data_IF_575836534279
#
_entry.id   IF_575836534279
#
_cell.length_a   1.000
_cell.length_b   1.000
_cell.length_c   1.000
_cell.angle_alpha   90.00
_cell.angle_beta   90.00
_cell.angle_gamma   90.00
#
_symmetry.space_group_name_H-M   'P 1'
#
loop_
_entity.id
_entity.type
_entity.pdbx_description
1 polymer ?
#
# COMPACT_ATOMS: atom_id res chain seq x y z
N UNK A 1 -4.39 -5.83 23.92
CA UNK A 1 -5.70 -5.41 23.48
C UNK A 1 -5.50 -5.87 22.14
N UNK A 2 -7.06 -6.14 21.80
CA UNK A 2 -7.14 -6.61 20.00
C UNK A 2 -8.44 -5.77 19.49
N UNK A 3 -7.73 -5.25 18.25
CA UNK A 3 -8.76 -4.56 17.37
C UNK A 3 -9.82 -5.64 16.87
N UNK A 4 -10.43 -5.21 16.80
CA UNK A 4 -11.97 -6.08 16.43
C UNK A 4 -12.21 -6.01 14.81
N UNK A 5 -12.43 -7.14 14.10
CA UNK A 5 -13.09 -6.97 12.33
C UNK A 5 -14.33 -5.86 12.56
N UNK A 6 -14.02 -4.87 11.51
CA UNK A 6 -15.65 -3.94 11.64
C UNK A 6 -15.58 -3.20 10.06
N UNK A 7 -17.01 -3.16 10.38
CA UNK A 7 -17.71 -2.59 8.66
C UNK A 7 -18.07 -1.24 8.81
N UNK A 8 -18.12 -0.49 8.16
CA UNK A 8 -18.98 0.99 8.32
C UNK A 8 -19.84 1.12 6.62
N UNK A 9 -20.98 1.14 7.39
CA UNK A 9 -22.09 1.48 6.17
C UNK A 9 -22.66 2.56 6.32
N UNK A 10 -23.14 3.42 5.50
CA UNK A 10 -24.17 4.56 6.09
C UNK A 10 -25.30 4.56 4.59
N UNK A 11 -26.14 5.39 5.36
CA UNK A 11 -27.69 5.88 4.69
C UNK A 11 -27.73 7.25 4.87
N UNK A 12 -28.34 7.58 4.51
CA UNK A 12 -28.68 9.30 4.28
C UNK A 12 -28.70 9.90 5.61
N UNK A 13 -29.17 9.14 6.88
CA UNK A 13 -29.39 9.70 8.08
C UNK A 13 -28.39 9.53 9.36
N UNK A 14 -27.99 7.97 8.82
CA UNK A 14 -26.86 7.57 9.58
C UNK A 14 -25.95 6.25 9.13
N UNK A 15 -24.78 6.26 9.91
CA UNK A 15 -23.60 5.25 9.86
C UNK A 15 -23.74 4.46 10.60
N UNK A 16 -23.73 2.69 10.30
CA UNK A 16 -23.55 1.66 10.81
C UNK A 16 -22.46 1.17 11.24
N UNK A 17 -22.05 0.74 12.07
CA UNK A 17 -20.59 0.75 12.34
C UNK A 17 -21.15 -0.84 13.00
N UNK A 18 -20.86 -1.98 11.74
CA UNK A 18 -21.11 -3.73 12.37
C UNK A 18 -19.07 -3.88 13.11
N UNK A 19 -19.62 -4.49 14.17
CA UNK A 19 -18.23 -4.77 14.94
C UNK A 19 -18.08 -6.26 15.33
N UNK A 20 -17.18 -6.80 14.82
CA UNK A 20 -17.50 -8.49 15.19
C UNK A 20 -16.12 -8.94 16.37
N UNK A 21 -16.79 -8.88 17.22
CA UNK A 21 -16.21 -9.46 18.68
C UNK A 21 -16.63 -10.56 19.75
N UNK A 22 -16.67 -11.99 19.20
CA UNK A 22 -17.16 -13.05 19.40
C UNK A 22 -16.77 -13.34 20.62
N UNK A 23 -15.60 -12.71 21.26
CA UNK A 23 -14.98 -13.04 23.37
C UNK A 23 -15.56 -11.61 23.55
N UNK A 24 -16.05 -10.94 23.39
CA UNK A 24 -16.69 -9.88 24.09
C UNK A 24 -17.67 -10.36 25.28
N UNK A 25 -17.37 -9.22 26.38
CA UNK A 25 -18.28 -9.06 27.33
C UNK A 25 -19.20 -8.40 27.24
N UNK A 26 -20.60 -9.03 26.77
CA UNK A 26 -21.74 -7.62 26.67
C UNK A 26 -21.74 -6.91 27.63
N UNK A 27 -21.79 -7.33 28.69
CA UNK A 27 -22.06 -6.22 29.98
C UNK A 27 -21.42 -5.35 30.36
N UNK A 28 -19.85 -5.46 29.23
CA UNK A 28 -18.63 -4.24 29.44
C UNK A 28 -18.68 -3.81 28.40
N UNK A 29 -19.47 -3.58 27.44
CA UNK A 29 -19.27 -3.15 26.38
C UNK A 29 -19.96 -1.72 26.18
N UNK A 30 -19.07 -0.99 26.30
CA UNK A 30 -19.37 0.65 25.76
C UNK A 30 -18.81 1.49 24.62
N UNK A 31 -20.00 1.92 23.80
CA UNK A 31 -19.51 2.67 22.73
C UNK A 31 -20.10 4.17 23.28
N UNK A 32 -18.85 5.15 22.87
CA UNK A 32 -18.71 6.56 23.12
C UNK A 32 -18.52 7.39 21.62
N UNK A 33 -19.30 8.18 21.13
CA UNK A 33 -19.13 8.78 20.18
C UNK A 33 -19.17 10.40 20.48
N UNK A 34 -17.69 10.81 20.09
CA UNK A 34 -18.13 12.70 20.21
C UNK A 34 -17.32 13.24 19.13
N UNK A 35 -17.93 13.57 18.25
CA UNK A 35 -18.12 14.77 17.58
C UNK A 35 -17.52 13.43 15.83
N UNK A 36 -16.07 13.64 16.12
CA UNK A 36 -15.39 12.93 14.59
C UNK A 36 -15.24 11.79 15.04
N UNK A 37 -14.78 11.22 16.59
CA UNK A 37 -14.38 9.93 17.38
C UNK A 37 -15.14 9.25 18.08
N UNK A 38 -15.20 7.63 17.71
CA UNK A 38 -16.06 6.52 18.56
C UNK A 38 -15.08 6.09 18.62
N UNK A 39 -15.57 5.55 20.08
CA UNK A 39 -14.74 4.63 20.73
C UNK A 39 -15.47 3.45 21.29
N UNK A 40 -15.05 2.36 20.88
CA UNK A 40 -15.83 1.28 21.40
C UNK A 40 -14.55 0.21 22.13
N UNK A 41 -15.25 -0.35 23.50
CA UNK A 41 -14.53 -0.74 24.25
C UNK A 41 -15.20 -1.97 24.81
N UNK A 42 -14.98 -3.33 24.69
CA UNK A 42 -15.30 -4.35 24.93
C UNK A 42 -13.92 -5.84 25.23
N UNK A 43 -13.77 -5.94 26.90
CA UNK A 43 -12.95 -6.56 27.11
C UNK A 43 -12.95 -8.09 26.50
N UNK A 44 -11.96 -8.54 25.47
CA UNK A 44 -10.15 -7.98 25.08
C UNK A 44 -10.46 -7.06 24.00
N UNK A 45 -11.15 -6.56 23.67
CA UNK A 45 -11.40 -5.80 22.60
C UNK A 45 -11.54 -4.06 22.43
N UNK A 46 -10.73 -3.19 22.26
CA UNK A 46 -10.78 -1.73 21.75
C UNK A 46 -10.52 -1.67 20.69
N UNK A 47 -11.78 -0.80 19.72
CA UNK A 47 -11.32 0.00 18.48
C UNK A 47 -11.81 1.85 19.10
N UNK A 48 -10.88 2.03 18.29
CA UNK A 48 -10.52 3.78 18.23
C UNK A 48 -10.78 4.20 16.52
N UNK A 49 -11.67 4.64 16.56
CA UNK A 49 -12.11 5.28 15.26
C UNK A 49 -12.02 6.94 15.07
N UNK A 50 -11.60 7.56 13.38
CA UNK A 50 -11.91 8.88 13.40
C UNK A 50 -12.69 9.11 12.03
N UNK A 51 -13.81 9.31 12.24
CA UNK A 51 -14.75 9.39 11.10
C UNK A 51 -14.37 11.09 10.18
N UNK A 52 -15.07 10.54 9.05
CA UNK A 52 -14.69 12.07 8.22
C UNK A 52 -15.97 12.72 8.33
N UNK A 53 -16.60 12.72 9.05
CA UNK A 53 -18.14 13.70 9.49
C UNK A 53 -18.18 13.34 10.69
N UNK A 54 -19.07 14.70 11.29
CA UNK A 54 -19.53 14.57 12.90
C UNK A 54 -20.37 13.29 13.20
N UNK A 55 -19.94 12.64 13.76
CA UNK A 55 -21.92 11.66 14.33
C UNK A 55 -21.96 12.14 15.62
N UNK A 56 -23.11 11.39 16.28
CA UNK A 56 -24.23 11.72 17.83
C UNK A 56 -24.50 10.43 17.97
N UNK A 57 -24.48 10.02 18.89
CA UNK A 57 -25.38 8.78 19.63
C UNK A 57 -26.96 9.22 19.39
N UNK A 58 -27.74 7.90 19.03
CA UNK A 58 -28.73 8.18 19.03
C UNK A 58 -29.61 7.56 20.30
N UNK A 59 -30.22 8.64 20.82
CA UNK A 59 -31.47 8.95 21.67
C UNK A 59 -32.32 7.93 22.05
N UNK A 60 -32.22 7.05 21.32
CA UNK A 60 -33.81 5.99 21.62
C UNK A 60 -33.19 4.85 21.54
N UNK A 61 -32.38 4.36 20.70
CA UNK A 61 -31.81 2.81 20.52
C UNK A 61 -30.18 2.99 19.79
N UNK A 62 -29.38 2.55 21.16
CA UNK A 62 -27.85 3.23 20.41
C UNK A 62 -27.04 1.54 19.56
N UNK A 63 -27.79 -0.12 20.40
CA UNK A 63 -26.96 -0.67 19.49
C UNK A 63 -27.43 -2.54 19.18
N UNK A 64 -27.21 -3.17 18.59
CA UNK A 64 -28.04 -4.78 18.58
C UNK A 64 -27.06 -5.56 18.70
N UNK A 65 -26.95 -6.77 19.46
CA UNK A 65 -26.04 -7.46 19.21
C UNK A 65 -26.64 -8.90 19.04
N UNK A 66 -25.69 -9.62 17.90
CA UNK A 66 -25.95 -11.02 17.52
C UNK A 66 -25.83 -12.01 17.84
N UNK A 67 -25.72 -12.78 18.83
CA UNK A 67 -25.30 -13.63 19.53
C UNK A 67 -24.92 -15.10 18.90
N UNK A 68 -25.13 -15.52 17.43
CA UNK A 68 -25.16 -16.37 16.69
C UNK A 68 -23.61 -15.84 15.68
N UNK A 69 -23.48 -14.45 15.34
CA UNK A 69 -22.56 -14.37 14.59
C UNK A 69 -21.52 -13.78 15.38
N UNK A 70 -21.79 -13.31 16.78
CA UNK A 70 -20.88 -12.56 17.71
C UNK A 70 -20.41 -11.01 16.54
N UNK A 71 -21.30 -10.14 16.83
CA UNK A 71 -21.71 -8.69 16.02
C UNK A 71 -22.08 -8.08 16.44
N UNK A 72 -21.87 -6.62 16.80
CA UNK A 72 -22.26 -5.89 17.38
C UNK A 72 -23.00 -4.79 16.21
N UNK A 73 -24.00 -4.19 16.34
CA UNK A 73 -24.15 -3.38 15.42
C UNK A 73 -24.84 -2.01 16.18
N UNK A 74 -24.26 -1.10 15.47
CA UNK A 74 -24.00 0.36 16.14
C UNK A 74 -24.91 1.13 15.26
N UNK A 75 -26.27 2.09 15.77
CA UNK A 75 -26.46 2.95 14.73
C UNK A 75 -26.11 4.28 15.18
N UNK A 76 -25.62 5.26 14.25
CA UNK A 76 -24.56 6.34 14.44
C UNK A 76 -25.44 7.57 13.80
N UNK A 77 -26.07 8.81 14.40
CA UNK A 77 -26.78 9.42 13.92
C UNK A 77 -25.92 10.82 13.29
N UNK A 78 -25.51 11.54 11.87
CA UNK A 78 -25.21 12.32 11.37
C UNK A 78 -25.64 13.33 11.49
N UNK A 79 -24.54 14.45 11.89
CA UNK A 79 -25.18 16.14 12.85
C UNK A 79 -25.40 16.50 11.15
N UNK A 80 -25.09 16.36 9.73
CA UNK A 80 -25.67 16.86 8.73
C UNK A 80 -26.05 15.65 8.14
N UNK A 81 -27.84 15.91 7.90
CA UNK A 81 -28.39 14.65 7.44
C UNK A 81 -28.15 14.56 5.45
N UNK A 82 -28.48 13.88 5.08
CA UNK A 82 -27.29 13.87 3.58
C UNK A 82 -26.06 13.88 3.09
N UNK A 83 -25.33 13.98 4.45
CA UNK A 83 -23.28 14.17 4.06
C UNK A 83 -23.02 12.45 3.93
N UNK A 84 -22.87 12.66 2.71
CA UNK A 84 -21.94 11.17 1.95
C UNK A 84 -20.65 11.25 2.79
N UNK A 85 -20.61 9.98 3.18
CA UNK A 85 -18.87 9.63 4.70
C UNK A 85 -18.26 9.14 3.40
N UNK A 86 -17.02 9.77 2.75
CA UNK A 86 -16.26 9.44 1.86
C UNK A 86 -15.20 8.02 2.67
N UNK A 87 -14.89 7.20 1.50
CA UNK A 87 -14.32 5.91 1.68
C UNK A 87 -14.25 5.22 2.91
N UNK A 88 -15.28 4.94 3.96
CA UNK A 88 -16.09 4.06 3.92
C UNK A 88 -15.03 2.44 4.30
N UNK A 89 -15.22 2.41 3.36
CA UNK A 89 -14.46 0.96 2.65
C UNK A 89 -13.30 0.98 2.92
N UNK A 90 -12.10 2.23 3.28
CA UNK A 90 -10.82 2.30 3.43
C UNK A 90 -10.71 2.30 5.12
N UNK A 91 -11.44 0.91 5.90
CA UNK A 91 -11.13 0.90 7.19
C UNK A 91 -10.29 1.68 8.12
N UNK A 92 -9.08 1.30 7.59
CA UNK A 92 -7.56 1.49 7.47
C UNK A 92 -7.97 3.21 8.41
N UNK A 93 -8.05 3.78 6.90
CA UNK A 93 -7.90 5.41 7.19
C UNK A 93 -8.81 6.30 8.54
N UNK A 94 -9.45 5.25 9.70
CA UNK A 94 -10.14 5.74 9.61
C UNK A 94 -9.21 5.20 11.46
N UNK A 95 -8.98 4.23 11.51
CA UNK A 95 -8.15 3.81 12.60
C UNK A 95 -7.40 4.94 13.24
N UNK A 96 -7.21 5.01 14.58
CA UNK A 96 -6.01 5.82 14.52
C UNK A 96 -4.83 4.91 14.60
N UNK A 97 -3.76 5.74 14.33
CA UNK A 97 -2.36 4.85 13.79
C UNK A 97 -1.98 4.81 15.82
N UNK A 98 -1.38 3.45 15.90
CA UNK A 98 -0.71 3.52 17.22
C UNK A 98 0.34 4.56 17.17
N UNK A 99 0.44 5.31 18.25
CA UNK A 99 1.57 6.53 18.54
C UNK A 99 2.88 5.86 18.61
N UNK A 100 3.45 5.34 18.01
CA UNK A 100 5.30 5.45 18.35
C UNK A 100 5.20 6.35 19.29
N UNK A 101 6.02 5.76 20.18
CA UNK A 101 7.05 7.06 21.07
C UNK A 101 7.26 7.96 20.16
N UNK A 102 7.42 8.64 19.81
CA UNK A 102 8.51 9.66 19.04
C UNK A 102 9.24 10.23 20.00
N UNK A 103 11.18 9.42 19.91
CA UNK A 103 11.90 10.08 20.79
C UNK A 103 11.60 11.28 20.33
N UNK A 104 11.86 12.45 21.48
CA UNK A 104 11.76 13.73 20.76
C UNK A 104 12.88 14.08 20.48
N UNK A 105 13.17 14.76 18.96
CA UNK A 105 14.64 14.93 18.85
C UNK A 105 15.07 15.80 19.49
N UNK A 106 16.62 15.30 20.32
CA UNK A 106 17.51 16.00 21.90
C UNK A 106 18.25 17.41 20.70
N UNK A 107 17.42 18.18 20.91
CA UNK A 107 17.90 19.78 21.33
C UNK A 107 18.82 20.16 20.54
N UNK A 108 19.08 20.97 19.67
CA UNK A 108 20.28 22.16 19.25
C UNK A 108 19.98 22.94 20.36
N UNK A 109 21.22 22.97 20.64
CA UNK A 109 22.32 23.49 21.53
C UNK A 109 22.69 25.02 21.75
N UNK A 110 21.74 25.60 22.06
CA UNK A 110 21.52 27.66 22.89
C UNK A 110 21.91 27.10 24.02
N UNK A 111 23.28 28.01 24.72
CA UNK A 111 23.73 28.14 26.02
C UNK A 111 22.66 28.96 27.05
N UNK A 112 22.66 28.77 28.52
CA UNK A 112 22.45 29.45 29.61
C UNK A 112 21.22 29.80 30.36
N UNK A 113 21.20 28.65 31.73
CA UNK A 113 20.49 28.99 33.06
C UNK A 113 19.22 28.78 33.37
N UNK A 114 19.10 27.50 33.88
CA UNK A 114 18.78 27.50 35.24
C UNK A 114 17.10 27.57 35.50
N UNK A 115 16.34 26.85 36.10
CA UNK A 115 15.75 25.65 36.10
C UNK A 115 14.12 25.14 36.60
N UNK A 116 13.94 24.27 36.31
CA UNK A 116 12.47 23.82 37.20
C UNK A 116 11.18 23.31 37.22
N UNK A 117 10.26 22.86 36.51
CA UNK A 117 9.09 22.61 36.81
C UNK A 117 8.57 20.99 36.73
N UNK A 118 8.01 20.10 37.16
CA UNK A 118 7.34 18.96 37.10
C UNK A 118 6.08 18.96 36.50
N UNK A 119 5.85 17.92 35.88
CA UNK A 119 4.57 16.84 35.71
C UNK A 119 4.90 16.11 35.59
N UNK A 120 4.37 14.82 37.15
CA UNK A 120 4.33 13.60 36.60
C UNK A 120 3.26 13.06 36.29
N UNK A 121 2.84 12.07 35.15
CA UNK A 121 1.91 11.41 34.74
C UNK A 121 2.49 9.07 34.85
N UNK A 122 2.89 8.79 35.99
CA UNK A 122 1.84 7.80 36.43
C UNK A 122 1.72 6.46 34.90
N UNK A 123 2.67 5.90 34.98
CA UNK A 123 2.29 4.14 35.11
C UNK A 123 1.19 3.74 34.21
N UNK A 124 1.29 2.79 33.14
CA UNK A 124 1.00 1.49 33.18
C UNK A 124 1.20 0.51 32.18
N UNK A 125 2.09 -0.68 31.92
CA UNK A 125 1.94 -1.78 31.26
C UNK A 125 0.82 -2.05 30.24
N UNK A 126 1.96 -1.58 28.60
CA UNK A 126 0.90 -1.92 28.10
C UNK A 126 2.31 -3.38 27.21
N UNK A 127 1.57 -4.49 26.66
CA UNK A 127 2.35 -5.51 26.39
C UNK A 127 3.51 -5.19 24.99
N UNK A 128 4.63 -5.90 25.49
CA UNK A 128 6.00 -5.54 24.41
C UNK A 128 5.66 -6.84 23.57
N UNK A 129 4.06 -6.23 22.44
CA UNK A 129 4.82 -6.45 20.56
C UNK A 129 5.52 -6.42 19.69
N UNK A 130 6.97 -7.23 20.21
CA UNK A 130 8.07 -7.33 19.54
C UNK A 130 7.55 -7.09 17.77
N UNK A 131 7.58 -5.48 17.42
CA UNK A 131 8.09 -5.11 16.47
C UNK A 131 9.58 -4.79 16.44
N UNK A 132 10.13 -5.61 15.74
CA UNK A 132 11.89 -5.36 15.29
C UNK A 132 11.74 -3.38 15.12
N UNK A 133 12.48 -2.91 16.17
CA UNK A 133 13.32 -1.44 15.99
C UNK A 133 14.20 -1.53 15.30
N UNK A 134 13.82 -0.86 14.18
CA UNK A 134 14.60 -0.47 13.29
C UNK A 134 15.19 0.76 14.08
N UNK A 135 16.49 0.18 14.78
CA UNK A 135 17.31 1.29 14.93
C UNK A 135 18.05 2.03 13.91
N UNK A 136 18.15 2.81 14.04
CA UNK A 136 18.50 3.56 13.10
C UNK A 136 20.17 3.36 13.46
N UNK A 137 20.71 2.69 13.03
CA UNK A 137 22.58 3.14 13.39
C UNK A 137 22.72 4.79 13.31
N UNK A 138 23.72 4.96 14.88
CA UNK A 138 24.04 6.20 14.86
C UNK A 138 25.01 7.00 13.84
N UNK A 139 25.02 7.90 13.50
CA UNK A 139 25.67 8.41 11.89
C UNK A 139 27.23 7.91 12.01
N UNK A 140 26.97 6.99 10.66
CA UNK A 140 28.51 6.71 10.01
C UNK A 140 28.78 7.47 9.20
N UNK A 141 29.72 8.19 9.31
CA UNK A 141 30.19 9.24 7.97
C UNK A 141 30.66 8.67 6.84
N UNK A 142 29.82 8.38 5.49
CA UNK A 142 30.00 7.81 4.34
C UNK A 142 28.19 7.84 4.12
N UNK A 143 28.42 8.43 2.81
CA UNK A 143 27.05 8.84 2.44
C UNK A 143 26.45 7.51 1.51
N UNK A 144 26.02 6.16 2.05
CA UNK A 144 25.46 5.14 1.59
C UNK A 144 24.01 5.18 0.64
N UNK A 145 24.03 5.06 -0.48
CA UNK A 145 23.23 5.30 -1.28
C UNK A 145 21.95 4.68 -0.95
N UNK A 146 20.78 5.30 -0.71
CA UNK A 146 19.58 4.46 -0.37
C UNK A 146 18.89 3.69 -1.57
N UNK A 147 18.30 2.97 -0.97
CA UNK A 147 17.32 2.17 -2.00
C UNK A 147 15.88 1.77 -1.50
N UNK A 148 14.49 1.37 -2.25
CA UNK A 148 13.72 0.83 -1.35
C UNK A 148 12.56 2.16 -1.40
N UNK A 149 11.25 2.35 -0.40
CA UNK A 149 10.75 3.07 -0.94
C UNK A 149 10.81 4.79 -0.46
N UNK A 150 10.83 5.42 -1.44
CA UNK A 150 11.37 6.55 -1.36
C UNK A 150 12.71 6.92 -0.98
N UNK A 151 13.98 5.90 -1.53
CA UNK A 151 15.66 5.65 -0.68
C UNK A 151 15.41 6.32 0.38
N UNK A 152 14.28 5.36 1.27
CA UNK A 152 14.70 5.67 2.33
C UNK A 152 15.29 4.58 3.26
N UNK A 153 15.49 3.28 2.52
CA UNK A 153 16.22 2.51 3.10
C UNK A 153 17.87 2.47 2.62
N UNK A 154 18.37 2.20 4.17
CA UNK A 154 20.03 2.01 3.96
C UNK A 154 20.17 0.71 4.39
N UNK A 155 21.60 -0.02 4.79
CA UNK A 155 21.95 -0.79 5.82
C UNK A 155 21.07 -2.27 4.82
N UNK A 156 22.32 -3.29 5.16
CA UNK A 156 21.48 -4.76 4.65
C UNK A 156 21.22 -5.04 3.49
N UNK A 157 22.01 -4.19 2.46
CA UNK A 157 21.91 -4.69 0.88
C UNK A 157 22.49 -6.20 0.56
N UNK A 158 23.57 -6.37 1.18
CA UNK A 158 23.92 -7.54 0.75
C UNK A 158 22.82 -8.87 0.88
N UNK A 159 22.34 -9.01 2.07
CA UNK A 159 21.47 -10.09 2.71
C UNK A 159 19.57 -10.55 1.98
N UNK A 160 19.58 -8.95 1.81
CA UNK A 160 18.76 -8.83 0.76
C UNK A 160 18.88 -9.38 -0.34
N UNK A 161 20.06 -8.92 -1.14
CA UNK A 161 20.91 -9.27 -2.80
C UNK A 161 20.78 -10.97 -2.51
N UNK A 162 21.30 -11.55 -1.20
CA UNK A 162 21.26 -12.83 -0.64
C UNK A 162 19.73 -14.11 -0.98
N UNK A 163 19.08 -13.37 -0.37
CA UNK A 163 17.87 -13.90 -0.32
C UNK A 163 17.02 -14.05 -1.83
N UNK A 164 16.82 -12.54 -2.13
CA UNK A 164 16.35 -12.47 -3.44
C UNK A 164 17.26 -12.03 -4.95
N UNK A 165 17.78 -13.42 -5.13
CA UNK A 165 19.20 -13.12 -6.12
C UNK A 165 18.59 -12.96 -7.21
N UNK A 166 17.58 -14.10 -7.56
CA UNK A 166 17.15 -14.45 -8.90
C UNK A 166 16.50 -13.14 -9.31
N UNK A 167 15.69 -12.38 -8.78
CA UNK A 167 14.75 -10.99 -8.76
C UNK A 167 15.94 -9.75 -8.97
N UNK A 168 16.51 -9.62 -8.20
CA UNK A 168 16.99 -8.33 -7.82
C UNK A 168 18.60 -8.63 -8.64
N UNK A 169 18.47 -7.83 -9.13
CA UNK A 169 19.84 -7.39 -10.65
C UNK A 169 21.01 -6.65 -10.16
N UNK A 170 20.73 -5.94 -9.45
CA UNK A 170 21.48 -4.76 -8.76
C UNK A 170 22.59 -5.45 -8.00
N UNK A 171 23.89 -5.77 -8.34
CA UNK A 171 25.24 -6.77 -7.52
C UNK A 171 25.16 -6.03 -6.56
N UNK A 172 25.60 -4.83 -6.63
CA UNK A 172 26.42 -3.85 -5.45
C UNK A 172 25.30 -2.54 -4.81
N UNK A 173 24.21 -3.05 -3.82
CA UNK A 173 23.14 -2.28 -3.72
C UNK A 173 23.79 -1.01 -2.80
N UNK A 174 24.77 -1.05 -2.08
CA UNK A 174 25.29 -0.24 -0.92
C UNK A 174 26.43 0.85 -1.68
N UNK A 175 27.35 0.10 -2.39
CA UNK A 175 28.38 0.78 -3.44
C UNK A 175 27.73 1.41 -4.60
N UNK A 176 26.50 1.19 -5.40
CA UNK A 176 26.34 1.86 -6.34
C UNK A 176 25.23 3.13 -6.12
N UNK A 177 25.79 4.35 -6.72
CA UNK A 177 24.51 5.33 -6.88
C UNK A 177 23.78 5.23 -7.44
N UNK A 178 22.72 6.19 -7.00
CA UNK A 178 21.04 6.44 -7.39
C UNK A 178 21.60 6.33 -8.64
N UNK A 179 22.10 7.86 -9.27
CA UNK A 179 22.26 8.04 -10.45
C UNK A 179 22.75 7.23 -11.66
N UNK A 180 24.21 6.38 -11.09
CA UNK A 180 24.15 5.31 -12.00
C UNK A 180 23.36 4.12 -12.22
N UNK A 181 22.38 3.66 -11.16
CA UNK A 181 22.01 2.44 -11.55
C UNK A 181 20.96 2.61 -13.18
N UNK A 182 20.43 3.20 -13.24
CA UNK A 182 19.66 3.48 -14.61
C UNK A 182 20.65 3.21 -16.09
N UNK A 183 21.96 3.77 -16.11
CA UNK A 183 23.09 3.66 -17.06
C UNK A 183 23.23 2.23 -17.06
N UNK A 184 23.95 1.42 -16.09
CA UNK A 184 24.27 0.23 -15.72
C UNK A 184 23.10 -0.53 -15.94
N UNK A 185 21.79 -0.59 -15.92
CA UNK A 185 20.58 -1.37 -16.07
C UNK A 185 20.50 -1.19 -17.87
N UNK A 186 20.50 0.04 -18.41
CA UNK A 186 20.00 -0.02 -19.75
C UNK A 186 21.05 -0.73 -20.38
N UNK A 187 22.40 -0.80 -19.95
CA UNK A 187 23.53 -1.19 -20.52
C UNK A 187 23.35 -3.30 -20.10
N UNK A 188 22.90 -3.41 -19.38
CA UNK A 188 22.76 -5.09 -19.20
C UNK A 188 21.37 -5.18 -19.74
N UNK A 189 20.21 -4.51 -19.69
CA UNK A 189 19.42 -4.68 -20.64
C UNK A 189 19.28 -4.83 -22.21
N UNK A 190 20.82 -3.91 -22.79
CA UNK A 190 20.54 -4.17 -24.27
C UNK A 190 21.42 -5.01 -24.14
N UNK A 191 22.38 -6.16 -23.55
CA UNK A 191 23.26 -7.09 -23.65
C UNK A 191 22.23 -8.07 -23.70
N UNK A 192 21.20 -7.93 -22.79
CA UNK A 192 19.97 -9.25 -22.62
C UNK A 192 19.25 -9.85 -23.81
N UNK A 193 18.99 -8.00 -24.17
CA UNK A 193 18.26 -8.37 -25.56
C UNK A 193 18.49 -9.81 -26.81
N UNK A 194 17.05 -9.95 -26.84
CA UNK A 194 16.97 -11.37 -27.62
C UNK A 194 16.92 -10.98 -29.10
N UNK A 195 17.37 -10.80 -29.84
CA UNK A 195 16.63 -10.49 -31.51
C UNK A 195 15.58 -11.87 -32.16
N UNK A 196 16.24 -12.73 -31.84
CA UNK A 196 16.19 -14.21 -32.06
C UNK A 196 14.66 -14.76 -31.38
N UNK A 197 14.83 -14.56 -29.88
CA UNK A 197 13.71 -14.66 -29.29
C UNK A 197 12.03 -13.58 -29.82
N UNK A 198 12.46 -12.72 -29.48
CA UNK A 198 11.58 -11.63 -30.07
C UNK A 198 10.75 -11.33 -31.39
N UNK A 199 11.62 -12.24 -32.49
CA UNK A 199 11.31 -12.55 -33.67
C UNK A 199 10.35 -13.99 -33.47
N UNK A 200 10.78 -14.76 -32.70
CA UNK A 200 10.31 -16.05 -32.33
C UNK A 200 8.42 -15.59 -32.41
N UNK A 201 8.21 -14.93 -31.21
CA UNK A 201 7.06 -14.67 -30.99
C UNK A 201 6.27 -13.60 -32.01
N UNK A 202 7.31 -12.57 -32.34
CA UNK A 202 6.65 -11.59 -33.70
C UNK A 202 5.96 -13.12 -34.90
N UNK A 203 6.59 -14.05 -34.95
CA UNK A 203 6.28 -14.72 -36.28
C UNK A 203 5.08 -16.16 -35.91
N UNK A 204 5.02 -15.95 -34.30
CA UNK A 204 4.03 -16.86 -33.75
C UNK A 204 2.81 -16.06 -32.68
N UNK A 205 1.81 -15.32 -33.48
CA UNK A 205 1.28 -14.12 -33.28
C UNK A 205 -0.44 -14.80 -31.79
N UNK A 206 -0.62 -16.13 -32.53
CA UNK A 206 -1.40 -16.84 -31.97
C UNK A 206 -2.32 -16.81 -30.92
N UNK A 207 -1.24 -16.89 -29.47
CA UNK A 207 -1.61 -17.06 -28.26
C UNK A 207 -1.16 -15.46 -27.65
N UNK A 208 0.06 -14.39 -28.15
CA UNK A 208 -0.36 -13.22 -28.13
C UNK A 208 -1.60 -12.88 -28.44
N UNK A 209 -2.33 -12.68 -29.41
CA UNK A 209 -3.46 -12.57 -29.44
C UNK A 209 -4.60 -11.93 -29.26
N UNK A 210 -4.49 -13.89 -28.51
CA UNK A 210 -5.72 -14.20 -27.61
C UNK A 210 -5.30 -13.38 -26.13
N UNK A 211 -3.88 -13.11 -25.78
CA UNK A 211 -3.57 -12.43 -24.48
C UNK A 211 -4.17 -10.73 -24.79
N UNK A 212 -3.50 -10.41 -26.00
CA UNK A 212 -4.41 -8.79 -26.05
C UNK A 212 -5.75 -8.60 -26.20
N UNK A 213 -6.52 -9.72 -26.36
CA UNK A 213 -7.93 -9.67 -26.65
C UNK A 213 -8.84 -10.16 -25.60
N UNK A 214 -7.96 -10.50 -24.42
CA UNK A 214 -8.42 -10.74 -23.11
C UNK A 214 -9.56 -9.32 -22.50
N UNK A 215 -9.91 -9.86 -22.27
CA UNK A 215 -11.00 -8.10 -21.40
C UNK A 215 -10.84 -8.48 -20.06
N UNK A 216 -9.84 -7.45 -19.71
CA UNK A 216 -9.30 -7.15 -18.33
C UNK A 216 -10.43 -6.32 -17.41
N UNK A 217 -10.60 -6.66 -16.32
CA UNK A 217 -11.74 -6.17 -15.06
C UNK A 217 -12.01 -4.34 -15.43
N UNK A 218 -10.89 -3.84 -15.45
CA UNK A 218 -10.59 -2.37 -15.62
C UNK A 218 -11.23 -1.44 -16.56
N UNK A 219 -11.38 -2.90 -17.82
CA UNK A 219 -11.96 -1.79 -19.00
C UNK A 219 -13.44 -2.05 -19.07
N UNK A 220 -14.10 -2.42 -18.33
CA UNK A 220 -15.74 -2.52 -17.81
C UNK A 220 -15.71 -2.02 -16.89
N UNK A 221 -15.42 -1.48 -15.54
CA UNK A 221 -15.15 -0.46 -14.74
C UNK A 221 -15.00 0.74 -15.26
N UNK A 222 -14.13 1.32 -16.17
CA UNK A 222 -13.74 2.30 -16.99
C UNK A 222 -14.93 3.01 -17.87
N UNK A 223 -15.68 2.32 -18.82
CA UNK A 223 -16.32 2.14 -20.07
C UNK A 223 -17.79 2.04 -19.12
N UNK A 224 -18.33 1.40 -18.28
CA UNK A 224 -19.85 1.81 -17.66
C UNK A 224 -19.53 2.76 -16.24
N UNK A 225 -18.08 3.71 -16.13
CA UNK A 225 -18.06 4.33 -15.41
C UNK A 225 -18.33 3.51 -13.92
N UNK A 226 -18.30 2.43 -13.62
CA UNK A 226 -18.54 2.00 -12.59
C UNK A 226 -17.10 2.05 -11.64
N UNK A 227 -17.82 2.24 -10.15
CA UNK A 227 -16.58 2.53 -8.37
C UNK A 227 -15.94 1.06 -8.77
N UNK A 228 -15.43 1.06 -8.59
CA UNK A 228 -14.00 -0.11 -8.08
C UNK A 228 -14.69 -0.05 -6.39
N UNK A 229 -14.71 -1.55 -5.98
CA UNK A 229 -15.24 -1.90 -4.49
C UNK A 229 -14.56 -2.78 -4.23
N UNK A 230 -13.38 -2.77 -2.94
CA UNK A 230 -12.96 -3.99 -2.62
C UNK A 230 -14.13 -4.79 -1.12
N UNK A 231 -13.28 -5.91 -1.66
CA UNK A 231 -13.67 -7.17 -1.09
C UNK A 231 -13.63 -7.06 0.30
N UNK A 232 -14.40 -8.14 1.11
CA UNK A 232 -14.17 -8.50 2.26
C UNK A 232 -12.69 -8.43 2.87
N UNK A 233 -12.46 -9.88 2.30
CA UNK A 233 -11.02 -10.20 2.04
C UNK A 233 -9.87 -8.99 2.00
N UNK A 234 -10.31 -8.33 0.81
CA UNK A 234 -9.49 -6.93 0.73
C UNK A 234 -8.90 -5.84 1.56
N UNK A 235 -10.36 -5.88 2.24
CA UNK A 235 -10.32 -4.69 3.03
C UNK A 235 -9.82 -5.42 4.60
N UNK A 236 -10.32 -6.68 4.68
CA UNK A 236 -9.17 -7.45 5.93
C UNK A 236 -7.44 -7.69 5.64
N UNK A 237 -7.26 -7.34 4.78
CA UNK A 237 -5.52 -7.64 4.57
C UNK A 237 -5.45 -6.37 4.63
N UNK A 238 -5.61 -4.51 4.14
CA UNK A 238 -5.71 -3.66 4.12
C UNK A 238 -5.47 -3.49 6.01
N UNK A 239 -5.97 -3.80 6.32
CA UNK A 239 -6.33 -3.66 7.74
C UNK A 239 -4.73 -4.07 8.36
N UNK A 240 -4.75 -5.40 7.89
CA UNK A 240 -3.24 -5.45 8.76
C UNK A 240 -2.46 -5.45 8.56
N UNK A 241 -2.00 -4.41 7.11
CA UNK A 241 -1.18 -3.92 6.88
C UNK A 241 -0.73 -2.16 7.62
N UNK A 242 -1.36 -2.17 8.37
CA UNK A 242 -1.45 -1.28 8.83
C UNK A 242 -1.03 -0.18 8.60
N UNK A 243 -1.24 1.14 9.47
CA UNK A 243 -1.21 2.89 9.21
C UNK A 243 0.74 3.00 9.38
N UNK A 244 0.78 3.76 8.66
CA UNK A 244 2.14 4.25 8.21
C UNK A 244 2.35 5.54 7.73
N UNK A 245 2.57 6.90 8.49
CA UNK A 245 2.73 7.86 8.23
C UNK A 245 3.95 8.54 7.81
N UNK A 246 4.04 8.51 6.28
CA UNK A 246 5.49 9.17 5.90
C UNK A 246 5.28 10.51 5.83
N UNK A 247 6.76 11.38 6.19
CA UNK A 247 7.18 12.67 5.75
C UNK A 247 7.69 12.73 4.82
N UNK A 248 6.84 12.50 3.40
CA UNK A 248 7.78 13.00 2.08
C UNK A 248 8.14 14.27 2.01
N UNK A 249 8.64 14.83 1.23
CA UNK A 249 9.06 16.26 0.30
C UNK A 249 8.01 15.77 -1.02
N UNK A 250 8.28 16.78 -1.72
CA UNK A 250 7.42 16.41 -2.75
C UNK A 250 8.08 16.33 -4.05
N UNK A 251 9.44 15.99 -3.95
CA UNK A 251 10.81 15.18 -4.97
C UNK A 251 10.15 13.63 -4.09
N UNK A 252 10.47 13.30 -3.70
CA UNK A 252 10.38 11.97 -2.51
C UNK A 252 9.28 11.25 -3.14
N UNK A 253 8.15 12.14 -2.95
CA UNK A 253 6.50 11.63 -2.99
C UNK A 253 6.80 11.48 -5.06
N UNK A 254 7.40 12.63 -5.77
CA UNK A 254 7.10 12.41 -7.26
C UNK A 254 7.96 11.09 -7.62
N UNK A 255 8.88 11.15 -7.31
CA UNK A 255 9.23 9.55 -7.03
C UNK A 255 8.93 8.36 -6.87
N UNK A 256 7.77 8.04 -5.63
CA UNK A 256 7.68 7.19 -4.92
C UNK A 256 6.01 7.53 -6.14
N UNK A 257 5.30 8.01 -6.39
CA UNK A 257 4.51 7.34 -7.56
C UNK A 257 4.98 7.20 -9.04
N UNK A 258 5.83 7.82 -9.58
CA UNK A 258 6.74 7.13 -10.20
C UNK A 258 6.94 5.19 -10.33
N UNK A 259 7.38 5.13 -9.42
CA UNK A 259 8.11 4.03 -9.24
C UNK A 259 6.21 3.18 -8.96
N UNK A 260 5.64 3.32 -7.79
CA UNK A 260 4.14 2.92 -8.09
C UNK A 260 3.27 2.72 -9.66
N UNK A 261 4.15 3.83 -10.70
CA UNK A 261 3.39 3.18 -11.96
C UNK A 261 4.58 2.46 -12.57
N UNK A 262 5.67 2.28 -12.29
CA UNK A 262 6.35 1.12 -12.93
C UNK A 262 6.12 -0.03 -12.39
N UNK A 263 5.87 -0.38 -11.36
CA UNK A 263 5.23 -1.80 -10.46
C UNK A 263 3.59 -1.77 -11.15
N UNK A 264 2.85 -0.96 -11.29
CA UNK A 264 1.08 -1.28 -11.65
C UNK A 264 1.27 -1.93 -13.28
N UNK A 265 2.73 -1.31 -14.16
CA UNK A 265 2.68 -1.91 -15.24
C UNK A 265 3.14 -3.55 -15.29
N UNK A 266 3.83 -3.51 -14.16
CA UNK A 266 4.58 -4.76 -13.78
C UNK A 266 3.28 -5.96 -13.53
N UNK A 267 2.50 -5.33 -12.77
CA UNK A 267 1.14 -6.30 -12.44
C UNK A 267 0.21 -6.32 -13.73
N UNK A 268 0.02 -5.10 -14.31
CA UNK A 268 -0.55 -5.00 -15.44
C UNK A 268 -0.44 -6.29 -16.77
N UNK A 269 1.08 -5.80 -17.03
CA UNK A 269 1.23 -7.61 -17.45
C UNK A 269 0.92 -8.97 -16.89
N UNK A 270 1.63 -9.27 -15.78
CA UNK A 270 1.55 -10.38 -15.33
C UNK A 270 0.02 -10.53 -15.46
N UNK A 271 -0.67 -10.08 -14.95
CA UNK A 271 -2.38 -9.84 -14.80
C UNK A 271 -3.04 -10.27 -15.92
N UNK A 272 -2.42 -9.56 -17.41
CA UNK A 272 -2.76 -9.99 -19.10
C UNK A 272 -2.62 -11.37 -19.61
N UNK A 273 -0.90 -11.56 -18.87
CA UNK A 273 -0.61 -12.84 -19.21
C UNK A 273 -1.06 -13.90 -18.67
N UNK A 274 -1.57 -14.11 -17.74
CA UNK A 274 -2.20 -15.30 -16.95
C UNK A 274 -3.89 -15.32 -16.84
N UNK A 275 -3.87 -13.76 -17.97
CA UNK A 275 -5.38 -13.90 -17.64
C UNK A 275 -6.61 -13.89 -16.49
N UNK A 276 -5.65 -13.40 -15.74
CA UNK A 276 -6.35 -12.53 -14.41
C UNK A 276 -5.73 -13.40 -13.37
N UNK A 277 -4.92 -14.71 -13.46
CA UNK A 277 -4.44 -15.50 -12.49
C UNK A 277 -3.37 -15.46 -12.08
N UNK A 278 -2.72 -15.29 -10.95
CA UNK A 278 -1.31 -16.10 -10.20
C UNK A 278 -1.10 -16.90 -10.53
N UNK A 279 0.58 -17.16 -11.12
CA UNK A 279 1.39 -18.60 -11.15
C UNK A 279 2.75 -18.30 -10.12
N UNK A 280 3.32 -19.84 -10.20
CA UNK A 280 4.42 -19.55 -9.47
C UNK A 280 5.88 -18.48 -10.31
N UNK A 281 5.36 -18.16 -11.18
CA UNK A 281 6.06 -17.33 -12.18
C UNK A 281 5.85 -15.57 -12.00
N UNK A 282 4.47 -15.93 -11.47
CA UNK A 282 3.95 -13.98 -10.89
C UNK A 282 4.75 -13.34 -10.67
N UNK A 283 5.50 -13.32 -9.47
CA UNK A 283 6.39 -12.78 -8.57
C UNK A 283 7.82 -12.58 -9.18
N UNK A 284 8.30 -13.18 -10.07
CA UNK A 284 9.51 -13.57 -11.15
C UNK A 284 9.25 -12.38 -11.73
N UNK A 285 7.79 -12.51 -13.07
CA UNK A 285 7.70 -11.63 -13.87
C UNK A 285 7.41 -10.19 -13.30
N UNK A 286 6.67 -9.71 -12.28
CA UNK A 286 6.84 -8.52 -11.81
C UNK A 286 7.70 -8.08 -11.25
N UNK A 287 8.76 -8.64 -10.69
CA UNK A 287 10.02 -8.21 -10.13
C UNK A 287 10.87 -7.88 -11.24
N UNK A 288 11.32 -8.55 -12.14
CA UNK A 288 11.60 -8.39 -13.73
C UNK A 288 11.15 -7.25 -14.51
N UNK A 289 9.79 -7.30 -14.46
CA UNK A 289 9.46 -6.20 -15.48
C UNK A 289 9.79 -4.84 -14.60
N UNK A 290 9.45 -4.61 -13.75
CA UNK A 290 9.42 -3.50 -12.57
C UNK A 290 11.23 -2.97 -12.22
N UNK A 291 11.80 -2.07 -12.87
CA UNK A 291 13.05 -1.23 -12.47
C UNK A 291 13.14 -0.78 -11.17
N UNK A 292 11.94 -0.52 -10.63
CA UNK A 292 11.64 -0.02 -9.32
C UNK A 292 12.61 -1.43 -8.66
N UNK A 293 12.06 -2.69 -8.79
CA UNK A 293 11.72 -3.70 -7.92
C UNK A 293 13.42 -4.17 -8.17
N UNK A 294 14.07 -4.80 -9.34
CA UNK A 294 14.99 -5.17 -9.69
C UNK A 294 15.91 -4.48 -9.28
N UNK A 295 16.07 -3.31 -9.66
CA UNK A 295 17.58 -2.35 -10.09
C UNK A 295 17.27 -0.94 -8.99
N UNK A 296 16.21 -0.85 -8.25
CA UNK A 296 16.18 -0.11 -7.28
C UNK A 296 16.48 1.39 -7.62
N UNK A 297 15.77 1.50 -8.90
CA UNK A 297 15.80 2.50 -9.92
C UNK A 297 15.18 3.70 -9.68
N UNK A 298 14.93 4.43 -9.19
CA UNK A 298 14.24 6.15 -9.32
C UNK A 298 14.52 6.64 -10.37
N UNK A 299 12.81 7.30 -10.53
CA UNK A 299 12.10 8.08 -11.55
C UNK A 299 12.00 9.70 -11.55
N UNK A 300 12.75 9.86 -12.42
CA UNK A 300 12.31 11.51 -12.77
C UNK A 300 11.13 12.32 -13.46
N UNK A 301 10.71 11.07 -14.29
CA UNK A 301 9.82 11.16 -15.21
C UNK A 301 8.99 10.44 -15.77
N UNK A 302 7.87 10.30 -15.91
CA UNK A 302 6.68 9.52 -16.61
C UNK A 302 6.91 8.59 -17.82
N UNK A 303 8.16 9.73 -18.64
CA UNK A 303 8.75 8.88 -20.32
C UNK A 303 9.20 8.00 -19.56
N UNK A 304 10.74 8.18 -18.95
CA UNK A 304 11.79 7.62 -18.22
C UNK A 304 11.23 6.07 -17.88
N UNK A 305 9.85 5.78 -17.18
CA UNK A 305 9.05 5.03 -16.64
C UNK A 305 8.65 4.04 -17.40
N UNK A 306 7.82 4.51 -18.31
CA UNK A 306 7.17 4.14 -19.98
C UNK A 306 8.66 3.37 -20.52
N UNK A 307 9.57 4.14 -20.64
CA UNK A 307 10.74 3.33 -21.62
C UNK A 307 11.35 2.58 -20.95
N UNK A 308 11.85 2.34 -19.49
CA UNK A 308 11.57 0.94 -18.88
C UNK A 308 10.65 0.25 -18.74
N UNK A 309 9.54 0.29 -18.63
CA UNK A 309 8.66 -0.82 -18.97
C UNK A 309 8.66 -1.30 -19.85
N UNK A 310 8.72 -0.46 -21.50
CA UNK A 310 8.48 -1.27 -22.89
C UNK A 310 9.70 -1.84 -23.02
N UNK A 311 11.29 -1.77 -22.44
CA UNK A 311 12.46 -2.10 -22.30
C UNK A 311 12.11 -3.91 -22.09
N UNK A 312 11.99 -3.72 -20.98
CA UNK A 312 11.69 -4.90 -20.26
C UNK A 312 10.97 -5.74 -20.49
N UNK A 313 9.87 -5.40 -21.02
CA UNK A 313 8.54 -6.10 -21.53
C UNK A 313 9.07 -7.17 -22.97
N UNK A 314 9.91 -6.76 -23.28
CA UNK A 314 10.61 -6.87 -24.46
C UNK A 314 11.87 -8.06 -24.18
N UNK A 315 12.28 -8.15 -23.14
CA UNK A 315 13.30 -8.72 -22.57
C UNK A 315 13.45 -9.79 -21.64
N UNK A 316 12.49 -9.01 -20.99
CA UNK A 316 12.63 -10.59 -19.61
C UNK A 316 11.62 -11.42 -19.83
N UNK A 317 10.24 -11.08 -20.07
CA UNK A 317 9.31 -12.07 -19.97
C UNK A 317 9.39 -13.52 -21.12
N UNK A 318 8.09 -14.25 -20.67
CA UNK A 318 7.81 -15.48 -21.84
C UNK A 318 7.48 -14.76 -23.19
N UNK A 319 6.42 -13.86 -23.26
CA UNK A 319 5.92 -12.98 -24.56
C UNK A 319 6.58 -11.63 -24.86
N UNK A 320 7.51 -11.86 -25.19
CA UNK A 320 8.42 -10.40 -26.00
C UNK A 320 7.31 -9.87 -27.17
N UNK A 321 6.54 -8.83 -26.99
CA UNK A 321 6.20 -8.51 -27.90
C UNK A 321 5.39 -7.20 -27.47
N UNK A 322 5.69 -5.76 -28.98
CA UNK A 322 5.42 -4.80 -28.41
C UNK A 322 3.97 -4.23 -28.61
N UNK A 323 3.17 -4.76 -29.55
CA UNK A 323 1.64 -4.80 -29.56
C UNK A 323 1.12 -4.97 -27.84
N UNK A 324 1.56 -6.22 -27.31
CA UNK A 324 1.43 -6.88 -25.87
C UNK A 324 1.56 -5.64 -25.33
N UNK A 325 2.95 -5.05 -25.17
CA UNK A 325 3.39 -4.21 -24.23
C UNK A 325 2.97 -2.69 -24.15
N UNK A 326 2.05 -2.24 -25.69
CA UNK A 326 1.49 -0.97 -26.06
C UNK A 326 -0.33 -1.73 -25.29
N UNK A 327 -0.68 -2.55 -25.03
CA UNK A 327 -1.66 -2.65 -24.78
C UNK A 327 -1.93 -2.87 -23.25
N UNK A 328 -1.05 -3.35 -22.38
CA UNK A 328 -0.72 -2.99 -20.98
C UNK A 328 -0.20 -1.89 -20.76
N UNK A 329 0.15 -1.33 -20.99
CA UNK A 329 0.73 0.56 -20.77
C UNK A 329 -0.91 1.40 -21.12
N UNK A 330 -1.42 0.98 -21.81
CA UNK A 330 -3.13 0.88 -21.94
C UNK A 330 -3.69 0.76 -20.25
N UNK A 331 -3.71 -0.46 -20.39
CA UNK A 331 -4.28 -1.73 -18.85
C UNK A 331 -3.40 -0.06 -17.68
N UNK A 332 -2.35 0.11 -17.79
CA UNK A 332 -1.94 0.93 -16.75
C UNK A 332 -2.66 1.87 -16.47
N UNK A 333 -2.62 2.82 -17.19
CA UNK A 333 -3.53 4.08 -17.81
C UNK A 333 -4.69 3.91 -16.86
N UNK A 334 -5.55 2.64 -17.20
CA UNK A 334 -6.72 2.39 -16.79
C UNK A 334 -6.97 2.73 -15.50
N UNK A 335 -5.99 1.42 -15.25
CA UNK A 335 -6.05 1.48 -13.83
C UNK A 335 -5.77 2.55 -12.89
N UNK A 336 -5.00 3.46 -13.14
CA UNK A 336 -4.48 4.40 -12.93
C UNK A 336 -5.70 5.80 -12.75
N UNK A 337 -6.65 5.62 -13.62
CA UNK A 337 -7.31 6.68 -13.79
C UNK A 337 -8.98 6.10 -13.31
N UNK A 338 -9.32 4.79 -13.02
CA UNK A 338 -10.06 4.18 -11.93
C UNK A 338 -9.42 4.79 -10.26
N UNK A 339 -8.11 5.16 -9.82
CA UNK A 339 -7.58 5.64 -9.09
C UNK A 339 -7.70 5.08 -7.72
N UNK A 340 -7.50 5.09 -6.64
CA UNK A 340 -6.41 4.45 -5.47
C UNK A 340 -7.41 3.22 -5.02
N UNK A 341 -8.47 3.08 -5.03
CA UNK A 341 -9.56 1.74 -4.92
C UNK A 341 -8.82 0.70 -6.12
N UNK A 342 -9.14 0.64 -6.84
CA UNK A 342 -8.22 0.03 -8.46
C UNK A 342 -6.93 -0.18 -7.60
N UNK A 343 -6.20 0.88 -7.27
CA UNK A 343 -4.47 0.67 -7.53
C UNK A 343 -4.17 -0.56 -6.52
N UNK A 344 -5.69 -0.08 -5.09
CA UNK A 344 -5.11 -1.30 -3.69
C UNK A 344 -5.76 -2.22 -3.98
N UNK A 345 -6.12 -2.77 -5.25
CA UNK A 345 -6.78 -3.92 -5.45
C UNK A 345 -6.07 -4.59 -6.15
N UNK A 346 -4.96 -4.04 -7.23
CA UNK A 346 -3.84 -4.50 -8.18
C UNK A 346 -2.30 -4.18 -6.92
N UNK A 347 -1.94 -3.76 -5.78
CA UNK A 347 -0.72 -4.16 -5.34
C UNK A 347 -1.63 -4.67 -4.07
#
# INVERSE_FOLDING_TARGET
MLTPNFELKQTDRHVILEIKAPLANIARTELVADDFNVFFSSPPYYLRLKLPGQVRESLTESGTYDVDGGIFTFRLEKVIEGQDFEDLDLIGKFLFAHKKYQARPKIEVLDDVLPSSNSESEDEDEEQFWIAQQTVPAESPLTTPGYGFANKITGNGEALREEFYEIIELMDLEGTPVAERRLRREREELARFSDDHYLADFMEPSEINAIIEFKAPWEELLDNKLECKLTQDETEYLKDLGNRDYLLDAQAAKSALLSLADIVFAYAYNFRTFTGENTVESAWTINKLSATLSWFQTFETAVEVKVACMRRSLIYPLYRHYALSMKVLEDTVKILKLGRRQILKCL
#
